data_IF_316018436261
#
_entry.id   IF_316018436261
#
_cell.length_a   1.000
_cell.length_b   1.000
_cell.length_c   1.000
_cell.angle_alpha   90.00
_cell.angle_beta   90.00
_cell.angle_gamma   90.00
#
_symmetry.space_group_name_H-M   'P 1'
#
loop_
_entity.id
_entity.type
_entity.pdbx_description
1 polymer ?
#
# COMPACT_ATOMS: atom_id res chain seq x y z
N UNK A 1 7.11 -2.42 14.53
CA UNK A 1 6.29 -2.53 15.48
C UNK A 1 6.51 -2.01 16.30
N UNK A 2 6.15 -1.33 17.55
CA UNK A 2 6.39 -1.48 19.05
C UNK A 2 7.29 -2.41 19.98
N UNK A 3 8.12 -2.47 20.66
CA UNK A 3 8.47 -3.40 21.27
C UNK A 3 9.92 -2.52 22.60
N UNK A 4 9.21 -3.48 23.76
CA UNK A 4 10.03 -3.33 25.06
C UNK A 4 10.43 -4.40 25.35
N UNK A 5 11.20 -5.13 24.62
CA UNK A 5 12.23 -6.01 25.19
C UNK A 5 13.45 -5.38 25.72
N UNK A 6 14.07 -5.66 26.65
CA UNK A 6 15.10 -5.36 26.89
C UNK A 6 16.19 -4.42 25.93
N UNK A 7 16.48 -4.71 25.26
CA UNK A 7 17.22 -4.17 24.42
C UNK A 7 16.75 -2.67 24.26
N UNK A 8 15.54 -2.41 23.41
CA UNK A 8 14.30 -1.46 23.18
C UNK A 8 14.57 -0.44 24.59
N UNK A 9 14.13 -1.09 25.68
CA UNK A 9 14.10 -0.26 26.87
C UNK A 9 15.17 0.37 27.22
N UNK A 10 16.57 -0.51 27.17
CA UNK A 10 17.82 0.13 27.25
C UNK A 10 18.09 1.24 25.95
N UNK A 11 17.73 0.97 24.65
CA UNK A 11 17.66 2.26 23.99
C UNK A 11 16.98 3.29 24.09
N UNK A 12 15.79 3.35 24.70
CA UNK A 12 14.53 4.44 25.22
C UNK A 12 15.08 5.27 26.45
N UNK A 13 15.41 4.73 27.44
CA UNK A 13 16.03 5.23 28.73
C UNK A 13 17.52 5.85 28.79
N UNK A 14 18.32 5.36 27.70
CA UNK A 14 19.71 6.09 26.84
C UNK A 14 19.73 7.57 26.51
N UNK A 15 17.72 7.59 25.90
CA UNK A 15 17.51 8.85 25.06
C UNK A 15 16.81 10.23 26.09
N UNK A 16 16.76 9.44 27.50
CA UNK A 16 16.24 10.10 28.27
C UNK A 16 14.50 9.80 28.39
N UNK A 17 14.28 9.06 28.18
CA UNK A 17 12.73 9.01 27.76
C UNK A 17 12.44 7.35 28.81
N UNK A 18 10.81 7.62 28.93
CA UNK A 18 10.56 6.24 29.77
C UNK A 18 9.97 5.24 28.51
N UNK A 19 10.05 4.81 28.90
CA UNK A 19 9.61 3.26 27.95
C UNK A 19 8.07 3.03 28.65
N UNK A 20 7.60 3.63 29.07
CA UNK A 20 6.23 3.47 29.77
C UNK A 20 5.19 3.78 28.65
N UNK A 21 5.71 4.90 28.68
CA UNK A 21 5.45 5.96 27.55
C UNK A 21 4.96 5.64 25.69
N UNK A 22 4.05 5.51 25.48
CA UNK A 22 3.68 4.59 24.19
C UNK A 22 4.36 5.19 22.93
N UNK A 23 4.26 6.90 23.26
CA UNK A 23 5.16 8.04 21.80
C UNK A 23 6.84 7.65 21.98
N UNK A 24 7.47 7.24 23.09
CA UNK A 24 8.64 6.85 23.51
C UNK A 24 8.76 5.57 22.77
N UNK A 25 7.87 4.85 22.89
CA UNK A 25 7.98 3.17 22.56
C UNK A 25 7.87 3.36 20.98
N UNK A 26 6.86 3.94 20.25
CA UNK A 26 6.89 4.32 18.46
C UNK A 26 7.77 5.14 18.10
N UNK A 27 8.51 5.96 19.03
CA UNK A 27 9.83 6.65 18.43
C UNK A 27 11.02 5.26 18.74
N UNK A 28 10.98 4.36 19.12
CA UNK A 28 11.80 3.68 19.04
C UNK A 28 11.95 2.96 17.99
N UNK A 29 10.51 2.45 18.12
CA UNK A 29 10.08 1.36 16.93
C UNK A 29 10.63 2.01 15.25
N UNK A 30 10.38 3.05 14.93
CA UNK A 30 10.72 4.39 14.10
C UNK A 30 12.14 4.17 13.95
N UNK A 31 13.05 4.12 14.32
CA UNK A 31 14.48 4.82 14.80
C UNK A 31 15.17 3.46 14.42
N UNK A 32 14.39 2.01 15.01
CA UNK A 32 14.64 0.63 14.79
C UNK A 32 14.45 0.28 12.97
N UNK A 33 13.19 0.86 12.66
CA UNK A 33 13.07 0.63 11.25
C UNK A 33 13.91 1.29 10.13
N UNK A 34 14.19 2.52 10.33
CA UNK A 34 15.20 3.59 9.76
C UNK A 34 16.21 3.10 9.77
N UNK A 35 17.08 2.52 11.28
CA UNK A 35 18.13 1.75 11.45
C UNK A 35 18.31 0.22 10.35
N UNK A 36 17.52 -0.22 10.37
CA UNK A 36 17.14 -1.25 9.36
C UNK A 36 17.08 -1.10 7.57
N UNK A 37 16.46 -0.08 7.50
CA UNK A 37 16.50 0.32 5.93
C UNK A 37 17.87 0.63 5.49
N UNK A 38 18.83 2.06 6.56
CA UNK A 38 19.76 2.17 6.04
C UNK A 38 21.12 1.11 5.98
N UNK A 39 20.59 -0.03 6.76
CA UNK A 39 21.76 -1.09 7.21
C UNK A 39 21.59 -1.95 5.87
N UNK A 40 19.86 -2.31 5.56
CA UNK A 40 20.11 -3.13 4.39
C UNK A 40 20.10 -2.37 3.00
N UNK A 41 19.80 -1.47 2.57
CA UNK A 41 20.27 0.01 1.46
C UNK A 41 21.65 -0.53 1.33
N UNK A 42 23.12 -0.29 2.32
CA UNK A 42 24.28 -0.04 2.08
C UNK A 42 24.85 -1.40 2.43
N UNK A 43 23.93 -2.83 2.37
CA UNK A 43 24.28 -3.78 2.09
C UNK A 43 24.03 -4.58 0.94
N UNK A 44 23.50 -4.40 0.36
CA UNK A 44 22.61 -4.76 -1.00
C UNK A 44 23.51 -3.61 -1.89
N UNK A 45 23.57 -2.25 -1.86
CA UNK A 45 24.07 -1.65 -2.97
C UNK A 45 25.79 -1.68 -2.69
N UNK A 46 26.37 -2.01 -1.68
CA UNK A 46 27.77 -2.34 -1.83
C UNK A 46 28.27 -3.45 -2.62
N UNK A 47 27.39 -4.25 -2.92
CA UNK A 47 27.56 -5.46 -4.37
C UNK A 47 26.68 -5.05 -5.37
N UNK A 48 25.67 -4.84 -5.04
CA UNK A 48 24.94 -4.13 -6.82
C UNK A 48 24.36 -3.05 -6.61
N UNK A 49 24.76 -2.05 -7.48
CA UNK A 49 24.56 -0.67 -6.72
C UNK A 49 22.92 -0.63 -7.35
N UNK A 50 22.51 -0.71 -7.83
CA UNK A 50 21.29 -1.16 -9.03
C UNK A 50 20.13 -1.55 -8.68
N UNK A 51 20.55 -2.66 -7.89
CA UNK A 51 19.76 -3.46 -7.13
C UNK A 51 18.09 -3.04 -6.29
N UNK A 52 16.59 -2.75 -6.85
CA UNK A 52 15.98 -2.38 -5.81
C UNK A 52 15.53 -3.05 -4.90
N UNK A 53 14.82 -2.66 -4.10
CA UNK A 53 14.59 -2.82 -2.64
C UNK A 53 13.43 -2.51 -2.43
N UNK A 54 12.51 -3.49 -1.75
CA UNK A 54 11.39 -3.05 -1.16
C UNK A 54 11.17 -4.13 -0.04
N UNK A 55 10.60 -3.11 0.95
CA UNK A 55 10.54 -3.15 2.41
C UNK A 55 9.03 -3.44 3.11
N UNK A 56 8.56 -5.06 2.89
CA UNK A 56 7.31 -5.71 2.60
C UNK A 56 6.65 -5.28 4.15
N UNK A 57 5.39 -4.39 4.18
CA UNK A 57 4.78 -4.11 5.51
C UNK A 57 3.53 -4.49 5.36
N UNK A 58 2.69 -5.13 4.15
CA UNK A 58 1.38 -5.55 3.51
C UNK A 58 0.54 -4.04 3.45
N UNK A 59 1.17 -2.80 3.85
CA UNK A 59 0.15 -1.75 3.68
C UNK A 59 1.20 -0.68 3.45
N UNK A 60 1.01 0.74 2.62
CA UNK A 60 1.65 2.03 2.68
C UNK A 60 0.68 2.49 3.13
N UNK A 61 1.31 2.88 3.99
CA UNK A 61 0.64 4.05 5.13
C UNK A 61 0.57 5.46 4.44
N UNK A 62 -0.64 6.03 4.48
CA UNK A 62 -0.89 7.34 3.74
C UNK A 62 -0.22 8.17 4.40
N UNK A 63 0.09 9.64 4.00
CA UNK A 63 0.95 10.69 4.97
C UNK A 63 2.13 10.50 5.10
N UNK A 64 2.50 9.01 5.18
CA UNK A 64 4.02 8.80 5.54
C UNK A 64 5.23 8.10 4.29
N UNK A 65 5.19 9.41 3.74
CA UNK A 65 6.06 9.68 2.55
C UNK A 65 7.57 8.88 3.14
N UNK A 66 7.89 9.27 4.01
CA UNK A 66 9.28 8.54 4.15
C UNK A 66 9.25 7.17 4.53
N UNK A 67 8.03 6.63 4.68
CA UNK A 67 8.20 5.42 4.77
C UNK A 67 8.01 4.69 3.44
N UNK A 68 7.44 5.50 2.60
CA UNK A 68 7.03 4.95 0.91
C UNK A 68 8.66 5.11 0.29
N UNK A 69 9.27 6.18 1.04
CA UNK A 69 10.29 6.40 -0.55
C UNK A 69 11.88 5.90 0.65
N UNK A 70 11.62 4.97 1.82
CA UNK A 70 12.75 4.28 1.76
C UNK A 70 12.52 2.52 0.94
N UNK A 71 11.69 2.69 0.06
CA UNK A 71 12.02 1.53 -0.81
C UNK A 71 12.23 2.48 -2.52
N UNK A 72 12.55 1.41 -3.21
CA UNK A 72 12.65 1.84 -4.51
C UNK A 72 11.69 1.82 -5.30
N UNK A 73 10.63 1.22 -5.20
CA UNK A 73 9.28 0.93 -5.56
C UNK A 73 8.41 0.29 -5.01
N UNK A 74 6.83 0.53 -5.38
CA UNK A 74 6.00 -0.26 -4.17
C UNK A 74 5.17 -1.03 -4.50
N UNK A 75 5.06 -2.19 -3.47
CA UNK A 75 4.43 -3.68 -3.54
C UNK A 75 3.02 -3.33 -3.19
N UNK A 76 1.44 -3.00 -3.49
CA UNK A 76 -0.07 -2.78 -2.67
C UNK A 76 0.02 -4.17 -2.66
N UNK A 77 0.11 -4.93 -1.87
CA UNK A 77 -0.22 -6.13 -1.37
C UNK A 77 -2.06 -6.13 -0.83
N UNK A 78 -2.85 -7.35 -1.35
CA UNK A 78 -4.29 -6.33 -1.58
C UNK A 78 -4.83 -8.15 -1.65
N UNK A 79 -5.25 -8.92 -0.87
CA UNK A 79 -6.17 -10.04 -0.92
C UNK A 79 -7.86 -10.00 -0.63
N UNK A 80 -8.48 -9.43 -1.82
CA UNK A 80 -9.86 -8.81 -1.63
C UNK A 80 -10.91 -9.84 -0.78
N UNK A 81 -10.40 -11.03 -1.78
CA UNK A 81 -11.37 -12.10 -0.78
C UNK A 81 -10.66 -12.58 0.48
N UNK A 82 -9.67 -12.58 1.19
CA UNK A 82 -8.88 -12.92 2.42
C UNK A 82 -9.31 -12.24 3.23
N UNK A 83 -10.41 -10.74 3.03
CA UNK A 83 -10.27 -10.47 4.68
C UNK A 83 -10.11 -8.64 4.40
N UNK A 84 -9.28 -8.42 3.54
CA UNK A 84 -8.60 -7.12 3.55
C UNK A 84 -9.76 -6.31 2.42
N UNK A 85 -10.71 -6.81 1.73
CA UNK A 85 -12.17 -6.46 0.96
C UNK A 85 -11.79 -5.25 -0.03
N UNK A 86 -12.39 -4.96 -1.03
CA UNK A 86 -12.33 -4.68 -2.22
C UNK A 86 -11.79 -3.14 -1.99
N UNK A 87 -12.09 -2.73 -1.11
CA UNK A 87 -12.07 -1.22 -1.38
C UNK A 87 -10.50 -1.18 -0.88
N UNK A 88 -9.35 -2.00 -0.42
CA UNK A 88 -7.90 -1.70 0.07
C UNK A 88 -7.35 -1.75 -1.37
N UNK A 89 -7.01 -1.56 -1.95
CA UNK A 89 -6.12 -1.73 -3.28
C UNK A 89 -6.71 -0.38 -3.75
N UNK A 90 -8.48 -0.06 -4.66
CA UNK A 90 -8.12 1.15 -4.95
C UNK A 90 -7.85 2.20 -4.26
N UNK A 91 -8.07 2.56 -2.79
CA UNK A 91 -7.40 3.42 -1.74
C UNK A 91 -5.69 3.73 -1.95
N UNK A 92 -5.17 2.38 -1.43
CA UNK A 92 -3.57 2.39 -1.63
C UNK A 92 -3.08 2.87 -2.96
N UNK A 93 -3.59 2.16 -4.45
CA UNK A 93 -3.50 2.73 -6.02
C UNK A 93 -3.44 4.31 -6.09
N UNK A 94 -4.97 4.78 -5.65
CA UNK A 94 -5.30 6.08 -6.07
C UNK A 94 -4.39 7.09 -4.91
N UNK A 95 -3.54 6.82 -3.75
CA UNK A 95 -2.76 7.67 -2.98
C UNK A 95 -1.31 7.30 -3.63
N UNK A 96 -0.94 6.36 -3.59
CA UNK A 96 0.57 5.48 -4.31
C UNK A 96 1.34 6.39 -5.51
N UNK A 97 -0.27 6.26 -6.40
CA UNK A 97 0.44 7.12 -8.23
C UNK A 97 0.56 8.67 -7.84
N UNK A 98 0.72 9.73 -6.61
CA UNK A 98 0.96 10.99 -6.20
C UNK A 98 2.00 10.64 -5.96
N UNK A 99 2.87 9.93 -5.50
CA UNK A 99 3.94 9.93 -4.73
C UNK A 99 5.59 9.69 -5.90
N UNK A 100 5.00 9.64 -6.83
CA UNK A 100 5.98 9.60 -8.33
C UNK A 100 7.31 8.46 -8.39
N UNK A 101 6.20 7.35 -7.83
CA UNK A 101 7.19 5.63 -7.56
C UNK A 101 6.36 4.90 -9.00
N UNK A 102 6.81 4.02 -9.24
CA UNK A 102 6.60 2.80 -9.97
C UNK A 102 5.95 1.70 -8.55
N UNK A 103 5.04 1.53 -9.06
CA UNK A 103 4.22 0.33 -8.06
C UNK A 103 3.49 -0.67 -8.74
N UNK A 104 3.11 -2.46 -8.31
CA UNK A 104 2.53 -2.97 -8.99
C UNK A 104 1.43 -3.04 -7.88
N UNK A 105 0.04 -3.54 -8.31
CA UNK A 105 -0.65 -4.35 -7.28
C UNK A 105 -0.43 -5.41 -7.39
N UNK A 106 -0.61 -5.95 -5.70
CA UNK A 106 -0.27 -7.79 -5.52
C UNK A 106 -1.56 -8.31 -4.98
N UNK A 107 -1.99 -9.23 -5.92
CA UNK A 107 -3.18 -10.31 -5.41
C UNK A 107 -2.49 -11.53 -5.04
N UNK A 108 -3.54 -12.27 -5.00
CA UNK A 108 -2.93 -13.82 -4.65
C UNK A 108 -4.16 -15.02 -5.46
N UNK A 109 -3.53 -16.22 -5.52
CA UNK A 109 -4.48 -17.01 -6.05
C UNK A 109 -5.18 -17.85 -4.74
N UNK A 110 -5.30 -17.13 -3.80
CA UNK A 110 -6.00 -17.87 -2.71
C UNK A 110 -7.22 -17.07 -2.19
N UNK A 111 -7.76 -17.91 -2.09
CA UNK A 111 -9.22 -17.82 -1.71
C UNK A 111 -9.27 -17.07 -0.24
N UNK A 112 -9.42 -17.50 0.85
CA UNK A 112 -9.67 -16.72 2.11
C UNK A 112 -8.72 -16.06 2.79
N UNK A 113 -7.03 -16.72 2.76
CA UNK A 113 -6.20 -16.10 3.28
C UNK A 113 -4.87 -16.51 2.50
N UNK A 114 -3.48 -15.55 2.71
CA UNK A 114 -2.61 -16.02 1.93
C UNK A 114 -2.07 -17.19 2.85
N UNK A 115 -1.15 -17.96 1.75
CA UNK A 115 -0.93 -19.73 1.95
C UNK A 115 -1.78 -20.23 2.08
N UNK A 116 -2.77 -20.32 1.91
CA UNK A 116 -3.89 -20.93 1.75
C UNK A 116 -3.64 -22.31 1.06
N UNK A 117 -2.98 -22.87 1.07
CA UNK A 117 -2.74 -24.30 0.13
C UNK A 117 -3.40 -24.46 -0.69
N UNK A 118 -4.44 -25.26 -0.73
CA UNK A 118 -5.42 -26.24 -1.26
C UNK A 118 -6.71 -24.99 -1.95
N UNK A 119 -6.65 -23.82 -1.79
CA UNK A 119 -7.93 -22.60 -1.94
C UNK A 119 -7.46 -22.07 -3.19
N UNK A 120 -8.49 -22.11 -4.14
CA UNK A 120 -8.11 -20.89 -5.54
C UNK A 120 -9.58 -20.49 -5.69
N UNK A 121 -9.05 -19.25 -5.85
CA UNK A 121 -9.90 -18.25 -5.93
C UNK A 121 -10.46 -18.17 -7.42
N UNK A 122 -11.63 -17.46 -7.75
CA UNK A 122 -12.63 -17.62 -8.60
C UNK A 122 -11.81 -17.01 -9.51
N UNK A 123 -11.89 -16.99 -10.97
CA UNK A 123 -11.26 -17.06 -12.63
C UNK A 123 -11.60 -15.28 -12.35
N UNK A 124 -12.56 -15.29 -12.30
CA UNK A 124 -13.37 -13.92 -12.64
C UNK A 124 -12.72 -12.77 -11.08
N UNK A 125 -12.58 -13.24 -10.22
CA UNK A 125 -11.62 -12.71 -9.32
C UNK A 125 -10.28 -12.23 -9.79
N UNK A 126 -9.78 -13.10 -10.04
CA UNK A 126 -8.32 -12.64 -10.67
C UNK A 126 -8.16 -11.61 -11.87
N UNK A 127 -9.14 -12.22 -12.78
CA UNK A 127 -9.48 -11.21 -14.29
C UNK A 127 -9.96 -9.90 -13.44
N UNK A 128 -10.81 -9.66 -12.61
CA UNK A 128 -11.08 -7.98 -12.03
C UNK A 128 -9.85 -7.70 -11.19
N UNK A 129 -9.17 -8.16 -10.35
CA UNK A 129 -8.09 -7.64 -9.58
C UNK A 129 -7.06 -7.10 -10.29
N UNK A 130 -6.38 -8.05 -11.50
CA UNK A 130 -5.46 -7.64 -12.73
C UNK A 130 -6.16 -6.79 -13.48
N UNK A 131 -7.44 -6.64 -13.68
CA UNK A 131 -8.23 -5.47 -14.55
C UNK A 131 -8.00 -4.30 -14.06
N UNK A 132 -8.14 -4.13 -12.38
CA UNK A 132 -8.12 -2.72 -11.38
C UNK A 132 -6.78 -2.55 -11.42
N UNK A 133 -5.92 -2.94 -11.33
CA UNK A 133 -4.16 -3.23 -11.04
C UNK A 133 -3.81 -1.97 -12.40
N UNK A 134 -3.68 -2.35 -13.61
CA UNK A 134 -4.21 -1.55 -14.55
C UNK A 134 -4.66 -0.41 -14.62
N UNK A 135 -5.90 -0.36 -14.53
CA UNK A 135 -7.08 0.60 -14.61
C UNK A 135 -6.24 1.70 -13.50
N UNK A 136 -5.60 1.66 -12.76
CA UNK A 136 -5.01 2.17 -11.74
C UNK A 136 -3.36 2.57 -12.00
N UNK A 137 -3.19 2.14 -12.97
CA UNK A 137 -1.57 2.45 -13.61
C UNK A 137 -0.76 1.59 -12.87
N UNK A 138 -0.90 1.02 -12.60
CA UNK A 138 0.09 -0.21 -11.40
C UNK A 138 0.43 -1.83 -12.67
N UNK A 139 1.19 -1.97 -11.98
CA UNK A 139 1.73 -3.04 -12.83
C UNK A 139 1.24 -4.38 -12.09
N UNK A 140 1.04 -5.50 -12.53
CA UNK A 140 0.56 -6.81 -11.77
C UNK A 140 0.88 -7.66 -11.39
N UNK A 141 0.73 -8.17 -10.35
CA UNK A 141 1.86 -9.57 -9.62
C UNK A 141 0.45 -10.72 -9.03
N UNK A 142 0.40 -11.89 -8.99
CA UNK A 142 -0.25 -12.93 -8.42
C UNK A 142 0.46 -13.77 -7.45
N UNK A 143 0.49 -13.44 -6.16
CA UNK A 143 0.98 -14.48 -5.31
C UNK A 143 0.31 -16.47 -5.25
N UNK A 144 1.35 -16.80 -5.36
CA UNK A 144 1.09 -18.16 -5.16
C UNK A 144 2.39 -18.98 -4.20
N UNK A 145 1.88 -20.33 -4.17
CA UNK A 145 2.91 -20.94 -3.26
C UNK A 145 3.06 -22.03 -3.49
N UNK A 146 4.54 -22.54 -3.83
CA UNK A 146 4.86 -23.54 -4.39
C UNK A 146 4.58 -24.83 -3.25
N UNK A 147 4.62 -26.37 -4.02
CA UNK A 147 4.94 -27.19 -3.14
C UNK A 147 6.17 -27.35 -2.43
N UNK A 148 6.04 -28.41 -1.40
CA UNK A 148 6.89 -28.56 -0.90
C UNK A 148 8.77 -29.16 -1.69
N UNK A 149 8.44 -29.80 -2.56
CA UNK A 149 9.13 -30.25 -3.42
C UNK A 149 9.67 -29.27 -4.73
N UNK A 150 9.09 -27.97 -4.07
CA UNK A 150 9.43 -26.94 -5.08
C UNK A 150 8.65 -27.03 -6.83
N UNK A 151 8.01 -27.76 -6.96
CA UNK A 151 7.11 -28.10 -8.42
C UNK A 151 5.84 -26.65 -8.45
N UNK A 152 5.47 -26.22 -9.42
CA UNK A 152 4.43 -25.32 -9.43
C UNK A 152 3.19 -26.20 -9.78
N UNK A 153 1.75 -25.72 -9.29
CA UNK A 153 0.89 -26.13 -9.70
C UNK A 153 0.29 -25.96 -10.86
N UNK A 154 0.13 -26.66 -12.16
CA UNK A 154 0.07 -26.39 -13.63
C UNK A 154 -2.08 -26.06 -13.41
N UNK A 155 -2.43 -25.97 -12.66
CA UNK A 155 -3.73 -25.62 -12.45
C UNK A 155 -4.01 -23.95 -12.16
N UNK A 156 -3.25 -23.79 -11.05
CA UNK A 156 -3.46 -22.39 -10.49
C UNK A 156 -2.51 -21.67 -11.59
N UNK A 157 -1.25 -22.45 -12.70
CA UNK A 157 -0.58 -21.21 -13.16
C UNK A 157 -1.68 -20.89 -14.65
N UNK A 158 -2.52 -21.90 -14.91
CA UNK A 158 -3.92 -21.92 -16.40
C UNK A 158 -5.09 -20.49 -15.58
N UNK A 159 -5.22 -20.88 -14.10
CA UNK A 159 -6.46 -19.84 -14.02
C UNK A 159 -5.61 -18.32 -14.27
N UNK A 160 -4.36 -18.29 -13.49
CA UNK A 160 -3.28 -17.07 -13.23
C UNK A 160 -3.41 -16.64 -14.71
N UNK A 161 -3.12 -17.49 -16.13
CA UNK A 161 -2.63 -17.16 -17.31
C UNK A 161 -3.96 -16.64 -17.93
N UNK A 162 -5.02 -17.07 -17.67
CA UNK A 162 -6.07 -16.47 -18.33
C UNK A 162 -6.45 -14.97 -17.96
N UNK A 163 -5.72 -14.71 -16.80
CA UNK A 163 -5.92 -13.12 -16.08
C UNK A 163 -4.88 -12.42 -16.87
N UNK A 164 -3.57 -13.53 -16.95
CA UNK A 164 -2.68 -12.68 -17.50
C UNK A 164 -2.91 -11.99 -18.98
N UNK A 165 -3.71 -13.35 -19.66
CA UNK A 165 -3.86 -13.00 -21.51
C UNK A 165 -4.49 -11.86 -21.56
N UNK A 166 -5.34 -11.86 -20.23
CA UNK A 166 -6.60 -9.78 -20.73
C UNK A 166 -5.36 -8.79 -20.50
N UNK A 167 -4.51 -8.98 -19.39
CA UNK A 167 -3.19 -7.76 -18.99
C UNK A 167 -2.50 -7.68 -20.42
N UNK A 168 -2.18 -8.74 -20.83
CA UNK A 168 -1.27 -8.55 -21.96
C UNK A 168 -2.23 -7.86 -23.33
N UNK A 169 -3.33 -8.24 -23.76
CA UNK A 169 -3.84 -7.44 -25.04
C UNK A 169 -4.16 -6.12 -24.13
N UNK A 170 -4.41 -5.65 -22.97
CA UNK A 170 -4.59 -4.34 -22.44
C UNK A 170 -3.96 -3.71 -21.92
N UNK A 171 -2.16 -3.98 -21.95
CA UNK A 171 -1.16 -3.39 -21.63
C UNK A 171 -0.71 -2.76 -22.03
N UNK A 172 -0.78 -2.09 -23.51
CA UNK A 172 0.12 -1.51 -24.43
C UNK A 172 -1.04 -0.08 -24.33
N UNK A 173 -2.25 -0.17 -23.55
CA UNK A 173 -3.21 1.26 -23.42
C UNK A 173 -2.87 2.02 -22.16
N UNK A 174 -2.26 1.12 -20.90
CA UNK A 174 -2.47 1.39 -19.97
C UNK A 174 -0.78 1.33 -19.65
N UNK A 175 0.20 1.22 -20.14
CA UNK A 175 1.76 1.79 -19.84
C UNK A 175 1.91 3.03 -19.76
N UNK A 176 2.31 3.65 -18.99
CA UNK A 176 2.63 5.07 -18.89
C UNK A 176 1.46 6.22 -18.76
N UNK A 177 0.24 5.50 -18.58
CA UNK A 177 -0.92 6.04 -18.85
C UNK A 177 -0.56 7.02 -17.49
N UNK A 178 -1.06 8.37 -17.37
CA UNK A 178 -1.50 9.26 -17.11
C UNK A 178 -2.52 9.76 -15.98
N UNK A 179 -2.98 9.97 -14.83
CA UNK A 179 -3.86 10.07 -14.14
C UNK A 179 -4.86 10.85 -14.44
N UNK A 180 -5.23 11.15 -14.64
CA UNK A 180 -6.58 12.35 -14.81
C UNK A 180 -8.09 12.58 -13.86
N UNK A 181 -7.94 13.46 -12.73
CA UNK A 181 -8.90 13.67 -11.73
C UNK A 181 -8.93 14.88 -11.01
N UNK A 182 -10.19 15.03 -11.36
CA UNK A 182 -10.82 16.39 -10.83
C UNK A 182 -10.93 16.68 -9.12
N UNK A 183 -10.92 15.44 -8.65
CA UNK A 183 -11.51 15.34 -7.60
C UNK A 183 -10.06 14.93 -6.36
N UNK A 184 -10.24 15.52 -5.53
CA UNK A 184 -9.17 14.74 -4.29
C UNK A 184 -9.55 15.02 -3.38
N UNK A 185 -9.69 13.30 -2.16
CA UNK A 185 -9.86 13.16 -1.25
C UNK A 185 -8.75 13.29 -0.11
N UNK A 186 -8.50 13.96 0.78
CA UNK A 186 -7.51 14.24 2.05
C UNK A 186 -7.85 12.45 2.71
N UNK A 187 -6.67 11.65 2.42
CA UNK A 187 -7.09 10.83 3.55
C UNK A 187 -7.28 11.08 5.31
N UNK A 188 -8.05 10.42 5.73
CA UNK A 188 -7.82 10.30 6.66
C UNK A 188 -7.13 9.70 7.61
N UNK A 189 -6.49 8.68 6.81
CA UNK A 189 -5.48 7.95 7.49
C UNK A 189 -4.55 8.89 7.41
N UNK A 190 -3.49 9.60 6.62
CA UNK A 190 -2.67 10.57 6.54
C UNK A 190 -2.94 11.94 7.48
N UNK A 191 -4.21 11.99 8.40
CA UNK A 191 -4.43 12.59 8.89
C UNK A 191 -4.74 12.09 10.05
N UNK A 192 -3.94 11.28 10.37
CA UNK A 192 -3.68 10.48 11.69
C UNK A 192 -2.30 9.74 11.77
N UNK A 193 -1.71 9.96 13.60
CA UNK A 193 -0.61 10.01 13.96
C UNK A 193 -0.48 8.18 13.87
N UNK A 194 0.97 7.91 13.35
CA UNK A 194 1.37 6.58 13.39
C UNK A 194 2.02 5.99 12.16
N UNK A 195 2.04 4.41 12.23
CA UNK A 195 1.39 3.21 11.35
C UNK A 195 0.47 2.58 11.03
N UNK A 196 -0.33 2.61 9.68
CA UNK A 196 -1.24 1.47 10.21
C UNK A 196 -0.65 0.51 9.52
N UNK A 197 -1.41 -0.48 9.40
CA UNK A 197 -1.76 -1.67 8.61
C UNK A 197 -2.90 -2.21 8.02
N UNK A 198 -2.86 -2.85 7.04
CA UNK A 198 -4.12 -3.75 6.23
C UNK A 198 -5.09 -3.62 6.93
N UNK A 199 -5.17 -4.17 8.71
CA UNK A 199 -6.33 -4.58 9.21
C UNK A 199 -6.82 -3.38 9.85
N UNK A 200 -6.11 -1.75 9.84
CA UNK A 200 -6.97 -0.96 9.88
C UNK A 200 -7.65 0.06 8.77
N UNK A 201 -8.56 -0.05 9.69
CA UNK A 201 -10.25 0.67 8.44
C UNK A 201 -10.54 2.11 9.05
N UNK A 202 -10.62 2.58 8.00
CA UNK A 202 -10.69 4.46 8.34
C UNK A 202 -11.63 4.60 7.41
N UNK A 203 -13.20 4.46 8.14
CA UNK A 203 -14.51 4.47 7.58
C UNK A 203 -14.99 5.61 6.70
N UNK A 204 -14.44 6.98 6.98
CA UNK A 204 -14.25 8.14 6.35
C UNK A 204 -13.65 7.90 4.64
N UNK A 205 -12.24 7.53 4.32
CA UNK A 205 -11.83 7.32 3.29
C UNK A 205 -12.08 6.18 2.22
N UNK A 206 -13.23 4.77 3.24
CA UNK A 206 -13.94 4.05 2.55
C UNK A 206 -15.00 4.20 1.99
N UNK A 207 -15.81 4.89 2.50
CA UNK A 207 -17.10 5.83 2.05
C UNK A 207 -16.76 7.10 1.18
N UNK A 208 -15.92 8.03 1.35
CA UNK A 208 -15.43 8.77 0.17
C UNK A 208 -14.91 7.48 -1.39
N UNK A 209 -14.03 6.50 -1.11
CA UNK A 209 -13.65 5.80 -2.08
C UNK A 209 -14.74 4.68 -2.74
N UNK A 210 -15.72 4.32 -1.90
CA UNK A 210 -16.60 3.58 -2.75
C UNK A 210 -17.82 4.77 -3.50
N UNK A 211 -17.99 5.63 -2.70
CA UNK A 211 -18.84 7.04 -3.16
C UNK A 211 -18.54 7.22 -4.84
N UNK A 212 -16.96 7.33 -4.98
CA UNK A 212 -16.25 7.79 -6.58
C UNK A 212 -15.98 6.85 -7.09
N UNK A 213 -15.73 5.31 -6.85
CA UNK A 213 -15.67 4.22 -7.49
C UNK A 213 -16.86 3.57 -8.10
N UNK A 214 -18.14 3.56 -7.17
CA UNK A 214 -19.20 3.00 -7.91
C UNK A 214 -19.99 4.00 -8.72
N UNK A 215 -19.90 5.22 -7.90
CA UNK A 215 -20.17 6.69 -9.13
C UNK A 215 -19.47 6.88 -10.45
N UNK A 216 -18.42 6.09 -10.73
CA UNK A 216 -17.80 6.39 -11.82
C UNK A 216 -16.80 7.47 -11.99
N UNK A 217 -16.58 8.05 -10.70
CA UNK A 217 -15.84 9.33 -10.97
C UNK A 217 -14.44 9.07 -10.70
N UNK A 218 -13.76 10.29 -11.43
CA UNK A 218 -11.85 10.12 -11.64
C UNK A 218 -11.76 11.16 -10.14
N UNK A 219 -10.77 10.08 -9.63
CA UNK A 219 -10.43 10.67 -8.22
C UNK A 219 -9.50 9.68 -7.85
N UNK A 220 -8.95 10.91 -6.52
CA UNK A 220 -7.05 10.57 -5.99
C UNK A 220 -7.65 10.77 -4.47
N UNK A 221 -6.50 10.22 -3.79
CA UNK A 221 -6.60 9.91 -2.10
C UNK A 221 -5.08 11.31 -2.48
N UNK A 222 -5.10 11.63 -1.48
CA UNK A 222 -3.87 12.64 -1.28
C UNK A 222 -3.48 12.76 0.17
N UNK A 223 -1.99 13.40 0.51
CA UNK A 223 -1.97 13.56 1.84
C UNK A 223 -1.72 15.41 2.41
N UNK A 224 -1.07 15.52 3.56
CA UNK A 224 -0.69 16.77 3.54
C UNK A 224 -0.22 17.65 2.51
N UNK A 225 0.98 16.61 2.38
CA UNK A 225 2.15 17.33 1.96
C UNK A 225 1.72 17.62 -0.06
N UNK A 226 0.62 17.26 -0.57
CA UNK A 226 -0.15 18.10 -1.65
C UNK A 226 -0.51 19.32 -1.26
N UNK A 227 -0.30 20.19 -2.86
CA UNK A 227 -1.25 21.17 -3.08
C UNK A 227 -2.52 21.09 -3.12
N UNK A 228 -3.03 21.63 -2.92
CA UNK A 228 -4.79 21.37 -1.93
C UNK A 228 -5.13 22.25 -3.84
N UNK A 229 -4.77 23.58 -4.25
CA UNK A 229 -5.13 24.27 -5.29
C UNK A 229 -4.51 23.40 -6.85
N UNK A 230 -4.29 22.47 -6.58
CA UNK A 230 -3.68 21.64 -7.80
C UNK A 230 -5.21 20.83 -8.76
N UNK A 231 -6.54 20.84 -7.66
CA UNK A 231 -8.02 20.09 -7.79
C UNK A 231 -8.92 21.04 -7.68
N UNK A 232 -9.72 20.88 -8.60
CA UNK A 232 -10.92 22.16 -8.74
C UNK A 232 -11.79 21.41 -7.75
N UNK A 233 -11.34 20.24 -6.85
CA UNK A 233 -12.68 19.65 -5.94
C UNK A 233 -12.06 19.38 -4.89
N UNK A 234 -11.92 19.49 -3.62
CA UNK A 234 -11.35 18.88 -2.14
C UNK A 234 -12.31 18.70 -1.70
N UNK A 235 -12.12 16.89 -1.01
CA UNK A 235 -13.60 16.59 -0.46
C UNK A 235 -12.25 15.68 1.14
N UNK A 236 -12.96 16.42 2.36
CA UNK A 236 -12.87 16.74 3.44
C UNK A 236 -13.65 15.45 3.98
N UNK A 237 -12.91 13.97 4.16
CA UNK A 237 -14.13 13.33 5.34
C UNK A 237 -14.11 13.67 6.38
N UNK A 238 -15.65 13.10 6.80
CA UNK A 238 -16.13 14.08 8.33
C UNK A 238 -14.85 14.06 9.80
N UNK A 239 -14.16 12.81 9.86
CA UNK A 239 -13.63 12.40 10.87
C UNK A 239 -12.16 13.42 10.71
N UNK A 240 -12.03 14.12 9.66
CA UNK A 240 -11.00 14.94 9.95
C UNK A 240 -11.35 16.15 10.74
N UNK A 241 -10.57 16.49 11.55
CA UNK A 241 -10.62 17.39 11.94
C UNK A 241 -9.68 18.29 11.39
N UNK A 242 -10.28 19.79 10.96
CA UNK A 242 -9.37 21.09 10.70
C UNK A 242 -8.53 21.95 11.71
N UNK A 243 -7.24 21.77 11.87
CA UNK A 243 -6.76 22.55 12.50
C UNK A 243 -6.46 23.87 11.64
N UNK A 244 -5.44 24.73 11.92
CA UNK A 244 -5.34 26.14 11.89
C UNK A 244 -4.49 25.94 10.63
N UNK A 245 -3.52 24.97 10.51
CA UNK A 245 -2.89 24.82 9.26
C UNK A 245 -3.60 24.22 8.61
N UNK A 246 -4.03 23.34 8.68
CA UNK A 246 -4.82 22.68 7.25
C UNK A 246 -6.46 23.71 7.03
N UNK A 247 -6.69 24.78 7.64
CA UNK A 247 -7.88 26.10 7.60
C UNK A 247 -6.98 26.88 6.47
N UNK A 248 -5.62 26.96 6.76
CA UNK A 248 -4.74 27.75 6.03
C UNK A 248 -4.71 27.07 4.33
N UNK A 249 -4.75 26.11 3.96
CA UNK A 249 -4.42 25.62 2.70
C UNK A 249 -5.42 25.46 1.98
#
# INVERSE_FOLDING_TARGET
>A
TPCVCGKCRKDIVSRGKDYRDPDAVWEQAEITFANYVKKVEETIHKYNPKCTIFHNAGHITRGRRDLAHANSHLELESLPTGGWGYDHFPMSASYVKNLGMEYLGMTGKFHTTWGEFGGYKHPNALRYETALSLAFGAKCSVGDQLHPNGRMNEKTYRIIGEAYKEVEEKEPWCYEAENVCDIAVLSQEACTHGVSTCDTVYDGDVGANRLFLEGKYLYTFIDKEVDFNSFPVLVLPDSIRLDEELRKR
#
